data_IF_642434160641
#
_entry.id   IF_642434160641
#
_cell.length_a   1.000
_cell.length_b   1.000
_cell.length_c   1.000
_cell.angle_alpha   90.00
_cell.angle_beta   90.00
_cell.angle_gamma   90.00
#
_symmetry.space_group_name_H-M   'P 1'
#
loop_
_entity.id
_entity.type
_entity.pdbx_description
1 polymer ?
#
# COMPACT_ATOMS: atom_id res chain seq x y z
N UNK A 1 -23.64 6.78 32.95
CA UNK A 1 -22.31 6.01 33.44
C UNK A 1 -21.55 6.29 32.12
N UNK A 2 -20.45 7.10 32.91
CA UNK A 2 -19.22 6.90 31.80
C UNK A 2 -18.44 5.96 30.71
N UNK A 3 -18.42 5.93 29.63
CA UNK A 3 -17.55 5.69 28.45
C UNK A 3 -16.22 6.21 28.23
N UNK A 4 -15.58 4.56 29.17
CA UNK A 4 -13.84 4.95 29.36
C UNK A 4 -13.49 4.66 27.71
N UNK A 5 -13.37 5.95 27.56
CA UNK A 5 -12.20 6.27 26.36
C UNK A 5 -10.79 5.03 25.99
N UNK A 6 -10.99 4.31 25.50
CA UNK A 6 -10.23 3.10 25.87
C UNK A 6 -9.08 3.67 24.33
N UNK A 7 -7.98 3.89 24.94
CA UNK A 7 -6.50 4.52 24.20
C UNK A 7 -6.07 3.49 23.57
N UNK A 8 -7.46 2.20 23.31
CA UNK A 8 -6.32 0.91 22.70
C UNK A 8 -6.84 0.02 21.40
N UNK A 9 -7.88 1.22 20.75
CA UNK A 9 -8.24 0.51 19.64
C UNK A 9 -7.29 0.90 17.99
N UNK A 10 -6.45 -0.39 18.64
CA UNK A 10 -5.86 -0.49 17.17
C UNK A 10 -6.48 -1.66 16.34
N UNK A 11 -6.51 -1.55 15.03
CA UNK A 11 -7.60 -2.51 14.15
C UNK A 11 -6.55 -3.84 14.64
N UNK A 12 -7.92 -4.91 14.96
CA UNK A 12 -8.22 -6.10 15.94
C UNK A 12 -9.03 -6.81 15.11
N UNK A 13 -8.34 -8.33 14.93
CA UNK A 13 -9.58 -9.05 14.09
C UNK A 13 -9.51 -8.69 12.65
N UNK A 14 -10.67 -8.70 11.80
CA UNK A 14 -11.67 -8.29 11.05
C UNK A 14 -10.56 -6.80 10.32
N UNK A 15 -10.49 -5.70 10.97
CA UNK A 15 -9.83 -4.89 10.52
C UNK A 15 -8.67 -4.80 10.18
N UNK A 16 -7.92 -5.85 11.27
CA UNK A 16 -6.30 -6.18 11.08
C UNK A 16 -6.39 -7.14 9.78
N UNK A 17 -7.07 -7.73 9.74
CA UNK A 17 -6.94 -8.59 8.30
C UNK A 17 -7.50 -7.82 6.91
N UNK A 18 -7.97 -6.62 7.01
CA UNK A 18 -8.43 -5.85 6.15
C UNK A 18 -7.32 -4.43 5.39
N UNK A 19 -6.83 -4.40 6.83
CA UNK A 19 -5.55 -3.71 6.38
C UNK A 19 -4.62 -4.57 6.33
N UNK A 20 -4.10 -5.80 6.63
CA UNK A 20 -3.44 -6.79 5.71
C UNK A 20 -3.65 -7.08 4.34
N UNK A 21 -4.91 -7.48 4.07
CA UNK A 21 -4.94 -7.50 2.73
C UNK A 21 -5.11 -6.19 1.70
N UNK A 22 -5.30 -4.62 1.95
CA UNK A 22 -4.79 -3.34 1.61
C UNK A 22 -3.33 -3.86 1.23
N UNK A 23 -2.60 -4.18 2.01
CA UNK A 23 -1.13 -4.03 2.16
C UNK A 23 -0.70 -4.61 0.83
N UNK A 24 -1.45 -6.52 0.78
CA UNK A 24 -1.11 -7.73 0.25
C UNK A 24 -1.71 -7.26 -1.43
N UNK A 25 -2.64 -5.88 -1.08
CA UNK A 25 -2.76 -5.56 -2.97
C UNK A 25 -1.98 -4.77 -3.86
N UNK A 26 -1.21 -3.62 -2.63
CA UNK A 26 -0.15 -2.63 -2.88
C UNK A 26 1.35 -3.68 -3.44
N UNK A 27 1.33 -4.57 -2.40
CA UNK A 27 2.31 -5.49 -3.07
C UNK A 27 2.29 -6.11 -4.07
N UNK A 28 1.14 -6.53 -4.52
CA UNK A 28 0.85 -7.64 -5.70
C UNK A 28 0.66 -6.49 -7.47
N UNK A 29 0.31 -5.07 -6.56
CA UNK A 29 0.65 -4.05 -7.84
C UNK A 29 1.71 -3.62 -8.03
N UNK A 30 2.54 -3.76 -7.20
CA UNK A 30 4.25 -3.77 -7.49
C UNK A 30 4.90 -2.06 -7.18
N UNK A 31 3.95 -1.72 -6.08
CA UNK A 31 3.42 -0.62 -5.25
C UNK A 31 3.63 -0.50 -3.39
N UNK A 32 4.72 -1.09 -2.96
CA UNK A 32 4.54 -1.07 -1.58
C UNK A 32 4.07 0.08 -0.96
N UNK A 33 3.09 -0.18 -0.09
CA UNK A 33 2.14 0.99 0.70
C UNK A 33 3.38 1.87 1.54
N UNK A 34 3.45 2.93 1.53
CA UNK A 34 4.26 4.03 2.52
C UNK A 34 3.34 4.12 3.69
N UNK A 35 4.54 4.53 4.85
CA UNK A 35 3.56 4.23 6.32
C UNK A 35 2.56 5.31 6.57
N UNK A 36 2.78 6.17 5.64
CA UNK A 36 1.38 7.55 5.70
C UNK A 36 0.09 6.85 4.95
N UNK A 37 0.69 6.09 4.20
CA UNK A 37 -0.65 5.26 2.98
C UNK A 37 -1.74 4.06 4.63
N UNK A 38 -0.55 3.61 5.11
CA UNK A 38 -0.83 2.31 5.85
C UNK A 38 -1.59 2.94 6.98
N UNK A 39 -1.06 4.27 7.87
CA UNK A 39 -1.66 4.66 8.83
C UNK A 39 -3.39 5.46 8.14
N UNK A 40 -3.45 5.99 7.34
CA UNK A 40 -4.70 6.72 6.55
C UNK A 40 -5.21 5.34 6.24
N UNK A 41 -5.38 4.09 5.65
CA UNK A 41 -5.94 2.90 5.44
C UNK A 41 -6.76 2.80 6.19
N UNK A 42 -5.88 2.78 7.30
CA UNK A 42 -5.71 2.15 9.17
C UNK A 42 -7.00 2.41 9.64
N UNK A 43 -6.68 4.45 9.73
CA UNK A 43 -7.77 5.33 10.31
C UNK A 43 -8.89 5.14 9.65
N UNK A 44 -9.13 5.04 7.81
CA UNK A 44 -10.15 4.83 7.21
C UNK A 44 -11.19 3.67 7.25
N UNK A 45 -10.14 2.38 7.71
CA UNK A 45 -11.36 1.65 8.19
C UNK A 45 -11.94 1.39 9.30
N UNK A 46 -10.86 2.33 10.50
CA UNK A 46 -12.18 2.65 11.91
C UNK A 46 -13.05 3.47 11.56
N UNK A 47 -12.57 4.17 10.64
CA UNK A 47 -14.22 5.15 10.33
C UNK A 47 -15.29 5.03 9.59
N UNK A 48 -14.91 3.64 9.10
CA UNK A 48 -16.26 3.33 8.20
C UNK A 48 -17.06 2.66 9.35
N UNK A 49 -16.66 2.16 10.24
CA UNK A 49 -17.60 1.55 11.26
C UNK A 49 -18.15 1.87 12.64
N UNK A 50 -17.23 3.38 12.81
CA UNK A 50 -18.03 4.07 13.77
C UNK A 50 -18.92 5.24 13.14
N UNK A 51 -20.15 4.49 14.27
CA UNK A 51 -21.51 5.47 13.96
C UNK A 51 -21.70 6.85 13.46
N UNK A 52 -20.21 7.88 14.00
CA UNK A 52 -20.34 9.11 13.42
C UNK A 52 -19.65 9.27 12.06
N UNK A 53 -18.99 8.25 11.86
CA UNK A 53 -17.88 8.54 10.49
C UNK A 53 -16.49 8.72 11.05
N UNK A 54 -16.02 8.85 12.38
CA UNK A 54 -15.14 9.38 13.25
C UNK A 54 -14.41 8.89 14.03
N UNK A 55 -13.78 7.94 13.95
CA UNK A 55 -13.08 7.19 14.78
C UNK A 55 -12.07 7.96 15.53
N UNK A 56 -11.65 8.04 16.73
CA UNK A 56 -10.31 8.57 17.12
C UNK A 56 -9.46 8.51 16.35
N UNK A 57 -8.28 9.07 16.50
CA UNK A 57 -7.29 8.92 15.94
C UNK A 57 -6.38 8.13 16.07
N UNK A 58 -5.53 7.31 15.60
CA UNK A 58 -4.63 6.22 16.19
C UNK A 58 -3.65 6.97 16.43
N UNK A 59 -2.72 6.01 17.35
CA UNK A 59 -1.69 7.23 18.29
C UNK A 59 -0.62 7.18 17.38
N UNK A 60 -0.20 8.20 18.09
CA UNK A 60 1.34 8.61 17.11
C UNK A 60 2.75 6.92 16.82
N UNK A 61 2.16 6.36 17.66
CA UNK A 61 3.70 4.97 17.53
C UNK A 61 3.02 4.07 17.35
N UNK A 62 1.54 4.23 16.84
CA UNK A 62 1.16 2.61 16.94
C UNK A 62 1.40 1.92 15.46
N UNK A 63 1.84 2.49 14.38
CA UNK A 63 2.37 1.73 13.17
C UNK A 63 3.82 1.21 13.79
N UNK A 64 4.68 1.86 14.54
CA UNK A 64 5.81 1.03 14.58
C UNK A 64 5.63 -0.17 15.44
N UNK A 65 4.10 -0.04 16.97
CA UNK A 65 4.51 -1.29 16.93
C UNK A 65 3.74 -2.25 16.11
N UNK A 66 2.52 -1.59 15.46
CA UNK A 66 1.73 -2.49 14.52
C UNK A 66 2.62 -3.41 13.32
N UNK A 67 3.96 -2.71 13.07
CA UNK A 67 5.03 -3.05 12.19
C UNK A 67 6.31 -4.11 13.01
N UNK A 68 5.98 -3.70 14.02
CA UNK A 68 6.73 -4.91 15.12
C UNK A 68 6.25 -6.13 15.49
N UNK A 69 4.77 -6.11 15.42
CA UNK A 69 3.76 -7.10 15.71
C UNK A 69 3.39 -8.00 14.57
N UNK A 70 3.18 -7.58 13.36
CA UNK A 70 3.22 -7.88 12.36
C UNK A 70 5.03 -7.45 11.09
N UNK A 71 5.73 -8.68 11.24
CA UNK A 71 6.94 -8.23 10.53
C UNK A 71 7.11 -8.76 9.14
N UNK A 72 6.18 -9.33 8.35
CA UNK A 72 6.17 -9.51 7.02
C UNK A 72 5.36 -8.68 6.46
N UNK A 73 5.26 -7.82 6.61
CA UNK A 73 4.83 -6.35 6.24
C UNK A 73 5.09 -5.44 6.24
N UNK A 74 6.43 -5.27 7.03
CA UNK A 74 7.76 -4.62 6.70
C UNK A 74 8.17 -4.33 5.92
N UNK A 75 7.44 -2.68 5.30
CA UNK A 75 8.16 -2.64 3.92
C UNK A 75 9.12 -3.13 3.24
N UNK A 76 8.74 -4.30 2.71
CA UNK A 76 9.77 -4.52 1.27
C UNK A 76 10.34 -3.13 0.49
N UNK A 77 11.55 -3.31 0.36
CA UNK A 77 12.49 -2.18 -0.04
C UNK A 77 12.56 -1.69 -1.50
N UNK A 78 11.34 -1.07 -1.48
CA UNK A 78 10.77 -0.18 -2.38
C UNK A 78 12.54 0.02 -3.37
N UNK A 79 13.09 0.55 -2.58
CA UNK A 79 14.79 0.91 -3.77
C UNK A 79 15.22 -0.38 -4.40
N UNK A 80 14.94 -1.96 -4.25
CA UNK A 80 15.27 -2.76 -4.30
C UNK A 80 14.59 -2.93 -5.55
N UNK A 81 13.20 -2.75 -5.80
CA UNK A 81 12.14 -3.34 -6.61
C UNK A 81 12.15 -2.15 -7.57
N UNK A 82 12.39 -0.94 -7.19
CA UNK A 82 12.73 0.30 -8.31
C UNK A 82 13.87 -0.01 -8.77
N UNK A 83 15.02 -0.51 -7.89
CA UNK A 83 16.42 -0.85 -8.78
C UNK A 83 16.03 -1.85 -9.79
N UNK A 84 15.09 -2.92 -9.84
CA UNK A 84 14.80 -4.40 -9.98
C UNK A 84 14.16 -3.35 -11.60
N UNK A 85 13.28 -2.71 -11.47
CA UNK A 85 12.28 -1.72 -12.61
C UNK A 85 13.27 -1.13 -13.26
N UNK A 86 14.36 -0.54 -12.88
CA UNK A 86 15.00 0.33 -13.51
C UNK A 86 15.72 -0.55 -14.40
N UNK A 87 16.28 -1.85 -13.60
CA UNK A 87 17.49 -2.59 -14.54
C UNK A 87 16.76 -3.41 -15.50
N UNK A 88 15.61 -3.80 -15.81
CA UNK A 88 14.86 -4.31 -16.17
C UNK A 88 14.21 -3.47 -17.11
N UNK A 89 14.37 -2.16 -17.11
CA UNK A 89 14.01 -1.05 -18.21
C UNK A 89 15.63 -1.31 -18.96
N UNK A 90 15.87 -2.11 -19.81
CA UNK A 90 17.20 -2.14 -20.75
C UNK A 90 16.95 -1.26 -21.91
N UNK A 91 18.10 -0.60 -22.78
CA UNK A 91 17.85 -0.23 -23.77
C UNK A 91 16.79 -1.11 -24.94
N UNK A 92 17.18 -2.29 -25.10
CA UNK A 92 16.57 -3.14 -26.39
C UNK A 92 15.35 -3.35 -25.58
N UNK A 93 14.47 -3.57 -24.07
CA UNK A 93 13.22 -3.20 -24.06
C UNK A 93 12.30 -1.86 -24.80
N UNK A 94 13.66 -1.07 -24.69
CA UNK A 94 12.91 1.03 -25.20
C UNK A 94 12.77 0.22 -26.52
N UNK A 95 14.07 -0.01 -27.30
CA UNK A 95 13.95 -0.68 -28.51
C UNK A 95 12.81 -1.59 -29.68
N UNK A 96 12.49 -2.21 -28.43
CA UNK A 96 11.66 -3.33 -29.11
C UNK A 96 10.25 -2.50 -28.65
N UNK A 97 10.18 -2.17 -27.84
CA UNK A 97 8.49 -1.23 -27.66
C UNK A 97 8.64 0.07 -28.86
N UNK A 98 9.26 0.89 -29.18
CA UNK A 98 9.32 1.46 -30.15
C UNK A 98 9.36 0.73 -31.13
N UNK A 99 10.24 0.07 -32.05
CA UNK A 99 9.95 -0.96 -33.12
C UNK A 99 8.53 -1.89 -33.15
N UNK A 100 7.82 -1.81 -31.86
CA UNK A 100 6.68 -2.50 -32.06
C UNK A 100 5.75 -1.47 -32.61
N UNK A 101 5.73 -0.63 -32.01
CA UNK A 101 4.89 0.95 -32.40
C UNK A 101 5.38 1.39 -33.44
N UNK A 102 6.50 1.52 -34.29
CA UNK A 102 6.46 2.24 -35.47
C UNK A 102 6.24 1.12 -36.79
N UNK A 103 6.26 -0.42 -36.18
CA UNK A 103 5.46 -1.81 -37.02
C UNK A 103 3.71 -1.17 -37.14
N UNK A 104 3.00 -0.54 -35.87
CA UNK A 104 1.89 -0.28 -36.04
C UNK A 104 1.55 1.10 -36.75
N UNK A 105 2.30 1.96 -36.42
CA UNK A 105 2.31 3.09 -37.37
C UNK A 105 2.09 3.06 -38.91
N UNK A 106 3.20 2.29 -39.55
CA UNK A 106 4.06 2.34 -40.93
C UNK A 106 2.45 0.95 -40.92
N UNK A 107 2.11 0.08 -40.71
CA UNK A 107 1.19 -0.68 -40.95
C UNK A 107 -0.71 -0.07 -41.08
N UNK A 108 -0.91 1.05 -40.32
CA UNK A 108 -2.36 1.35 -40.12
C UNK A 108 -1.74 3.05 -41.18
N UNK A 109 -0.38 3.29 -41.18
CA UNK A 109 -0.82 4.40 -41.65
C UNK A 109 -1.13 5.92 -41.17
N UNK A 110 -0.93 5.48 -39.92
CA UNK A 110 -1.35 7.03 -38.51
C UNK A 110 0.23 7.74 -38.48
#
# INVERSE_FOLDING_TARGET
MSRTIDYTRVPTGDRDEALKTYIRRCDRLEMPALVPQVIGAAQRILDMEDLLGKAPRLGRNWISRWLRDNPDYRRKKQKKQELNRVAANTVGNYEAHFKRLKRVIDDYAI
#
